data_IF_456756908097
#
_entry.id   IF_456756908097
#
_cell.length_a   1.000
_cell.length_b   1.000
_cell.length_c   1.000
_cell.angle_alpha   90.00
_cell.angle_beta   90.00
_cell.angle_gamma   90.00
#
_symmetry.space_group_name_H-M   'P 1'
#
loop_
_entity.id
_entity.type
_entity.pdbx_description
1 polymer ?
#
# COMPACT_ATOMS: atom_id res chain seq x y z
N UNK A 1 40.81 76.23 69.00
CA UNK A 1 42.37 76.06 70.26
C UNK A 1 41.45 74.71 70.66
N UNK A 2 42.54 74.05 71.08
CA UNK A 2 42.56 72.48 71.61
C UNK A 2 41.92 71.15 70.47
N UNK A 3 42.95 70.69 69.92
CA UNK A 3 43.37 69.35 69.57
C UNK A 3 42.72 67.59 70.85
N UNK A 4 43.32 66.84 70.43
CA UNK A 4 42.63 66.12 69.35
C UNK A 4 42.17 64.49 70.20
N UNK A 5 42.21 63.20 69.07
CA UNK A 5 42.48 61.94 69.51
C UNK A 5 41.22 60.77 68.56
N UNK A 6 41.69 59.86 68.09
CA UNK A 6 43.02 58.86 68.09
C UNK A 6 42.82 58.36 66.50
N UNK A 7 43.57 57.40 66.14
CA UNK A 7 43.66 56.77 65.24
C UNK A 7 43.02 55.38 65.32
N UNK A 8 42.68 54.46 64.02
CA UNK A 8 42.65 53.23 63.73
C UNK A 8 42.86 52.86 62.02
N UNK A 9 43.90 52.52 61.67
CA UNK A 9 43.97 52.06 60.60
C UNK A 9 43.28 50.76 60.19
N UNK A 10 43.18 50.02 59.74
CA UNK A 10 43.44 48.51 58.66
C UNK A 10 43.24 48.77 57.24
N UNK A 11 44.34 47.92 56.21
CA UNK A 11 43.97 47.90 54.90
C UNK A 11 43.53 46.94 54.00
N UNK A 12 42.65 46.89 53.44
CA UNK A 12 42.41 45.71 52.38
C UNK A 12 41.50 46.18 51.04
N UNK A 13 42.63 46.25 50.16
CA UNK A 13 42.75 46.10 48.46
C UNK A 13 41.72 44.71 48.13
N UNK A 14 41.77 44.62 46.88
CA UNK A 14 40.96 45.28 45.82
C UNK A 14 39.88 44.64 44.99
N UNK A 15 39.14 44.99 44.17
CA UNK A 15 38.65 44.32 43.04
C UNK A 15 38.07 44.87 41.85
N UNK A 16 38.33 45.11 40.90
CA UNK A 16 38.10 46.16 39.86
C UNK A 16 36.40 45.19 39.18
N UNK A 17 35.18 46.02 39.05
CA UNK A 17 34.71 44.92 38.01
C UNK A 17 34.24 46.14 37.22
N UNK A 18 34.81 46.14 35.54
CA UNK A 18 34.72 46.24 34.51
C UNK A 18 33.40 45.60 34.09
N UNK A 19 32.17 46.80 33.43
CA UNK A 19 30.83 46.32 33.09
C UNK A 19 31.28 46.75 31.56
N UNK A 20 30.74 45.87 30.76
CA UNK A 20 30.69 45.71 29.14
C UNK A 20 28.93 45.23 29.17
N UNK A 21 28.76 46.77 28.10
CA UNK A 21 27.68 46.93 27.81
C UNK A 21 27.30 45.52 26.75
N UNK A 22 25.99 44.57 26.62
CA UNK A 22 25.90 43.76 25.84
C UNK A 22 24.29 44.26 25.06
N UNK A 23 24.21 44.63 24.04
CA UNK A 23 23.22 44.53 23.37
C UNK A 23 22.42 43.21 22.66
N UNK A 24 21.38 43.14 23.70
CA UNK A 24 21.13 41.43 23.01
C UNK A 24 20.28 41.59 21.92
N UNK A 25 20.47 41.51 20.72
CA UNK A 25 19.39 41.39 19.81
C UNK A 25 18.88 40.05 19.95
N UNK A 26 18.05 39.62 20.33
CA UNK A 26 16.51 38.43 20.61
C UNK A 26 16.62 37.94 19.12
N UNK A 27 17.59 37.56 18.26
CA UNK A 27 16.58 36.48 17.19
C UNK A 27 16.22 34.94 18.27
N UNK A 28 15.27 34.85 18.65
CA UNK A 28 14.22 33.38 19.25
C UNK A 28 13.81 32.99 17.69
N UNK A 29 13.89 32.77 16.82
CA UNK A 29 12.48 31.61 15.97
C UNK A 29 12.04 31.24 16.86
N UNK A 30 10.60 31.00 15.98
CA UNK A 30 9.23 30.54 16.25
C UNK A 30 9.80 29.19 16.57
N UNK A 31 9.51 28.19 17.79
CA UNK A 31 9.01 27.13 17.54
C UNK A 31 8.31 26.69 17.39
N UNK A 32 7.89 26.02 15.73
CA UNK A 32 7.44 25.13 15.39
C UNK A 32 7.02 24.15 15.80
N UNK A 33 5.62 24.58 16.68
CA UNK A 33 5.21 23.45 17.56
C UNK A 33 4.62 22.24 16.30
N UNK A 34 5.62 21.33 16.46
CA UNK A 34 5.65 20.38 15.77
C UNK A 34 4.53 18.95 16.52
N UNK A 35 2.81 19.54 15.95
CA UNK A 35 2.13 18.82 16.04
C UNK A 35 2.19 17.45 16.16
N UNK A 36 1.99 16.61 17.01
CA UNK A 36 2.60 15.19 16.37
C UNK A 36 1.28 14.74 15.76
N UNK A 37 1.96 14.17 14.15
CA UNK A 37 1.03 14.34 12.94
C UNK A 37 0.32 12.78 12.70
N UNK A 38 -0.32 12.55 14.08
CA UNK A 38 -1.19 11.01 14.39
C UNK A 38 -2.30 11.21 14.75
N UNK A 39 -3.16 11.73 14.79
CA UNK A 39 -4.47 12.06 16.08
C UNK A 39 -5.20 10.89 15.96
N UNK A 40 -5.59 10.45 16.74
CA UNK A 40 -6.79 10.17 16.82
C UNK A 40 -8.11 10.34 17.07
N UNK A 41 -8.77 10.21 16.23
CA UNK A 41 -9.82 11.60 15.84
C UNK A 41 -11.02 11.36 17.49
N UNK A 42 -11.24 10.40 18.06
CA UNK A 42 -12.13 9.83 18.44
C UNK A 42 -11.38 10.13 20.35
N UNK A 43 -10.38 10.65 20.46
CA UNK A 43 -10.10 10.46 21.68
C UNK A 43 -9.30 12.57 21.56
N UNK A 44 -8.92 13.09 20.38
CA UNK A 44 -8.16 14.33 20.10
C UNK A 44 -6.65 14.10 20.67
N UNK A 45 -6.27 13.02 20.69
CA UNK A 45 -5.09 12.79 21.47
C UNK A 45 -4.03 12.64 20.31
N UNK A 46 -3.36 13.26 20.07
CA UNK A 46 -2.50 13.14 19.37
C UNK A 46 -0.89 12.14 19.28
N UNK A 47 -0.20 11.86 18.34
CA UNK A 47 0.84 10.97 18.50
C UNK A 47 1.87 11.52 17.33
N UNK A 48 3.19 11.32 18.31
CA UNK A 48 5.11 11.42 17.22
C UNK A 48 4.77 10.37 16.21
N UNK A 49 4.53 8.60 17.18
CA UNK A 49 4.64 7.68 16.76
C UNK A 49 3.35 6.90 15.63
N UNK A 50 3.74 6.49 14.94
CA UNK A 50 2.21 6.18 14.14
C UNK A 50 1.67 4.97 15.14
N UNK A 51 3.30 3.99 16.03
CA UNK A 51 2.93 2.63 16.91
C UNK A 51 1.89 3.04 17.98
N UNK A 52 2.80 4.39 18.83
CA UNK A 52 1.53 4.46 19.92
C UNK A 52 0.13 5.08 19.41
N UNK A 53 -0.23 5.91 18.35
CA UNK A 53 -1.93 6.01 17.61
C UNK A 53 -2.54 4.81 17.72
N UNK A 54 -1.95 3.49 17.20
CA UNK A 54 -2.31 2.07 17.24
C UNK A 54 -2.19 1.90 18.31
N UNK A 55 -1.67 1.89 19.43
CA UNK A 55 -1.46 1.06 20.71
C UNK A 55 -2.72 1.63 21.80
N UNK A 56 -2.99 3.11 21.49
CA UNK A 56 -3.83 3.84 22.36
C UNK A 56 -5.31 3.48 21.56
N UNK A 57 -5.11 2.88 20.53
CA UNK A 57 -6.42 2.20 20.32
C UNK A 57 -6.90 0.76 20.82
N UNK A 58 -5.99 -0.16 20.68
CA UNK A 58 -5.88 -1.10 21.04
C UNK A 58 -6.51 -2.26 20.65
N UNK A 59 -7.28 -2.69 21.77
CA UNK A 59 -8.64 -3.80 20.79
C UNK A 59 -9.70 -3.69 20.82
N UNK A 60 -9.98 -2.05 20.88
CA UNK A 60 -11.10 -0.88 20.17
C UNK A 60 -10.77 -0.92 19.19
N UNK A 61 -12.23 0.18 18.49
CA UNK A 61 -11.99 0.84 17.06
C UNK A 61 -11.69 2.01 17.05
N UNK A 62 -11.31 2.89 16.39
CA UNK A 62 -10.74 4.26 16.24
C UNK A 62 -9.86 4.10 14.95
N UNK A 63 -9.87 5.58 14.68
CA UNK A 63 -9.63 6.23 12.84
C UNK A 63 -8.01 7.24 13.68
N UNK A 64 -7.01 6.91 13.09
CA UNK A 64 -5.92 7.55 13.21
C UNK A 64 -5.87 8.68 12.04
N UNK A 65 -5.81 9.60 12.18
CA UNK A 65 -5.54 10.83 11.07
C UNK A 65 -4.37 11.06 10.82
N UNK A 66 -3.67 11.15 9.71
CA UNK A 66 -2.45 11.50 9.29
C UNK A 66 -2.45 12.72 8.74
N UNK A 67 -1.52 13.49 9.11
CA UNK A 67 -1.26 14.76 8.43
C UNK A 67 -0.37 14.84 7.19
N UNK A 68 -0.73 15.71 6.13
CA UNK A 68 -0.04 16.03 5.25
C UNK A 68 1.24 16.00 4.98
N UNK A 69 2.30 14.96 5.26
CA UNK A 69 3.35 15.18 5.62
C UNK A 69 3.92 13.51 4.43
N UNK A 70 5.06 13.13 4.84
CA UNK A 70 6.08 12.21 4.17
C UNK A 70 6.44 11.62 5.41
N UNK A 71 6.16 10.08 5.53
CA UNK A 71 6.62 9.84 7.01
C UNK A 71 7.81 8.25 6.40
N UNK A 72 8.93 8.53 7.73
CA UNK A 72 9.54 7.72 7.67
C UNK A 72 9.23 6.73 8.78
N UNK A 73 8.25 5.99 8.81
CA UNK A 73 7.27 5.43 10.26
C UNK A 73 6.57 4.57 9.71
N UNK A 74 6.38 3.07 10.50
CA UNK A 74 5.14 2.09 10.10
C UNK A 74 5.11 1.56 11.69
N UNK A 75 3.54 0.89 10.94
CA UNK A 75 2.98 0.46 12.77
C UNK A 75 2.45 -1.48 12.05
N UNK A 76 2.38 -1.60 13.34
CA UNK A 76 1.59 -3.38 13.59
C UNK A 76 0.59 -3.08 14.20
N UNK A 77 -0.42 -3.26 13.56
CA UNK A 77 -2.13 -3.38 14.64
C UNK A 77 -1.89 -4.81 14.64
N UNK A 78 -1.83 -5.23 16.11
CA UNK A 78 -2.07 -6.64 16.89
C UNK A 78 -3.72 -6.99 16.93
N UNK A 79 -4.50 -5.90 17.10
CA UNK A 79 -5.84 -6.41 17.87
C UNK A 79 -6.78 -5.07 17.33
N UNK A 80 -7.94 -5.32 17.71
CA UNK A 80 -8.71 -4.10 17.39
C UNK A 80 -9.26 -3.55 15.74
N UNK A 81 -9.64 -2.40 15.45
CA UNK A 81 -10.24 -2.08 13.87
C UNK A 81 -10.04 -0.70 13.84
N UNK A 82 -8.58 -0.46 12.90
CA UNK A 82 -8.08 0.39 12.86
C UNK A 82 -8.52 0.98 11.51
N UNK A 83 -8.85 2.46 11.29
CA UNK A 83 -9.28 3.01 10.15
C UNK A 83 -7.98 4.15 10.21
N UNK A 84 -6.88 3.71 8.87
CA UNK A 84 -5.75 4.99 8.72
C UNK A 84 -6.11 5.81 7.49
N UNK A 85 -6.77 7.37 8.09
CA UNK A 85 -6.82 8.23 6.87
C UNK A 85 -6.19 9.44 6.89
N UNK A 86 -5.64 9.51 5.70
CA UNK A 86 -4.88 11.08 5.07
C UNK A 86 -5.97 12.19 5.68
N UNK A 87 -5.42 12.95 6.22
CA UNK A 87 -6.50 14.45 6.29
C UNK A 87 -6.48 14.84 5.09
N UNK A 88 -5.73 14.69 4.01
CA UNK A 88 -5.84 15.34 2.67
C UNK A 88 -5.40 14.21 2.15
N UNK A 89 -6.43 13.59 1.09
CA UNK A 89 -5.74 12.29 -0.10
C UNK A 89 -4.45 12.61 -0.93
N UNK A 90 -3.70 11.82 -0.60
CA UNK A 90 -2.44 11.32 -1.41
C UNK A 90 -1.26 12.61 -1.06
N UNK A 91 -1.30 12.80 0.07
CA UNK A 91 -0.57 13.93 0.68
C UNK A 91 -0.29 13.15 1.99
N UNK A 92 -0.42 12.41 2.11
CA UNK A 92 -0.15 11.33 3.86
C UNK A 92 0.80 10.46 3.08
N UNK A 93 2.60 10.28 3.28
CA UNK A 93 3.33 9.29 1.96
C UNK A 93 3.73 8.38 3.44
N UNK A 94 3.66 7.02 3.50
CA UNK A 94 4.54 5.51 4.40
C UNK A 94 5.94 5.86 3.52
N UNK A 95 6.86 5.67 3.63
CA UNK A 95 8.11 5.96 2.78
C UNK A 95 9.41 5.21 2.97
N UNK A 96 9.64 3.98 2.21
CA UNK A 96 11.04 3.45 3.05
C UNK A 96 10.78 2.83 3.78
N UNK A 97 9.95 3.08 5.02
CA UNK A 97 10.31 2.03 6.21
C UNK A 97 9.14 1.12 6.32
N UNK A 98 9.53 -0.45 6.81
CA UNK A 98 9.19 -1.54 6.69
C UNK A 98 8.79 -1.99 8.29
N UNK A 99 7.80 -2.53 8.78
CA UNK A 99 7.42 -3.34 10.38
C UNK A 99 7.94 -4.33 9.92
N UNK A 100 8.56 -5.15 10.89
CA UNK A 100 8.72 -6.83 11.07
C UNK A 100 9.46 -7.36 9.57
N UNK A 101 10.16 -6.78 8.51
CA UNK A 101 10.60 -6.78 7.90
C UNK A 101 9.76 -7.31 6.57
N UNK A 102 8.03 -6.55 6.95
CA UNK A 102 7.45 -7.26 6.13
C UNK A 102 6.59 -5.70 5.24
N UNK A 103 6.12 -4.66 5.28
CA UNK A 103 5.48 -4.13 5.53
C UNK A 103 5.26 -2.52 6.26
N UNK A 104 4.97 -1.26 5.06
CA UNK A 104 4.56 -0.21 6.16
C UNK A 104 3.46 -0.36 7.09
N UNK A 105 2.28 -0.70 6.79
CA UNK A 105 1.23 -1.56 7.83
C UNK A 105 1.31 -2.82 8.02
N UNK A 106 1.32 -3.68 9.07
CA UNK A 106 1.44 -5.33 9.56
C UNK A 106 0.10 -4.94 10.19
N UNK A 107 -0.92 -5.98 9.35
CA UNK A 107 -2.50 -5.66 9.95
C UNK A 107 -2.85 -7.02 10.23
N UNK A 108 -3.36 -7.46 11.85
CA UNK A 108 -3.69 -9.04 12.09
C UNK A 108 -5.06 -9.11 13.11
N UNK A 109 -5.43 -7.44 13.10
CA UNK A 109 -6.66 -6.92 14.34
C UNK A 109 -7.82 -7.42 13.42
N UNK A 110 -8.80 -7.45 14.17
CA UNK A 110 -10.30 -7.63 13.41
C UNK A 110 -10.77 -7.29 12.32
N UNK A 111 -9.88 -5.79 11.39
CA UNK A 111 -10.13 -5.42 10.38
C UNK A 111 -9.20 -4.01 10.32
N UNK A 112 -8.98 -3.49 9.40
CA UNK A 112 -8.44 -2.28 8.71
C UNK A 112 -9.23 -1.47 7.92
N UNK A 113 -9.25 -0.30 7.92
CA UNK A 113 -9.54 0.49 6.94
C UNK A 113 -8.39 1.90 6.18
N UNK A 114 -8.19 1.71 5.15
CA UNK A 114 -6.83 2.42 4.46
C UNK A 114 -7.78 3.58 3.76
N UNK A 115 -7.48 4.72 4.00
CA UNK A 115 -8.55 6.03 2.77
C UNK A 115 -7.18 6.93 2.86
N UNK A 116 -7.06 7.24 1.34
CA UNK A 116 -6.26 8.47 0.92
C UNK A 116 -4.75 8.38 0.96
N UNK A 117 -4.16 6.86 1.96
CA UNK A 117 -2.38 7.43 2.10
C UNK A 117 -1.81 6.92 0.85
N UNK A 118 -0.81 7.17 0.83
CA UNK A 118 0.10 6.80 -0.34
C UNK A 118 1.40 5.96 -0.01
N UNK A 119 1.91 4.88 -0.09
CA UNK A 119 2.72 4.01 0.48
C UNK A 119 3.78 4.01 -0.71
N UNK A 120 5.31 3.89 -0.61
CA UNK A 120 5.88 4.10 -1.53
C UNK A 120 7.43 3.50 -0.91
N UNK A 121 8.07 3.00 -1.69
CA UNK A 121 9.69 2.63 -1.84
C UNK A 121 9.84 1.71 -0.77
N UNK A 122 9.04 0.70 -0.35
CA UNK A 122 9.25 -0.34 0.33
C UNK A 122 9.90 -1.50 0.25
N UNK A 123 10.40 -1.44 0.54
CA UNK A 123 11.48 -2.49 -0.07
C UNK A 123 12.20 -4.00 1.20
N UNK A 124 12.37 -4.80 1.45
CA UNK A 124 13.00 -5.64 2.29
C UNK A 124 13.58 -7.12 2.24
N UNK A 125 14.67 -7.19 2.98
CA UNK A 125 15.80 -8.37 3.08
C UNK A 125 14.74 -9.31 1.91
N UNK A 126 13.98 -9.80 1.77
CA UNK A 126 13.43 -11.19 1.32
C UNK A 126 12.79 -11.02 -0.03
N UNK A 127 12.46 -9.86 -0.34
CA UNK A 127 12.36 -9.15 -1.89
C UNK A 127 10.86 -9.46 -1.85
N UNK A 128 10.30 -9.24 -0.78
CA UNK A 128 8.01 -9.10 -0.61
C UNK A 128 8.24 -7.58 0.41
N UNK A 129 8.62 -6.84 -0.12
CA UNK A 129 8.30 -5.94 0.85
C UNK A 129 7.17 -4.93 0.49
N UNK A 130 6.14 -4.87 1.54
CA UNK A 130 4.62 -4.41 1.01
C UNK A 130 4.12 -2.99 1.50
N UNK A 131 3.47 -2.13 0.72
CA UNK A 131 2.67 -1.19 1.39
C UNK A 131 2.06 -1.58 2.56
N UNK A 132 0.91 -2.76 2.62
CA UNK A 132 0.39 -3.13 3.61
C UNK A 132 0.47 -4.98 3.84
N UNK A 133 0.75 -5.39 4.88
CA UNK A 133 0.53 -6.89 5.13
C UNK A 133 -0.44 -7.07 5.94
N UNK A 134 -1.54 -7.65 5.08
CA UNK A 134 -2.86 -7.94 6.19
C UNK A 134 -2.91 -9.58 6.48
N UNK A 135 -2.37 -9.72 7.43
CA UNK A 135 -1.94 -11.28 8.40
C UNK A 135 -3.42 -12.06 8.53
N UNK A 136 -4.69 -11.29 8.74
CA UNK A 136 -5.65 -11.73 9.36
C UNK A 136 -6.60 -10.49 8.94
N UNK A 137 -8.07 -10.77 8.40
CA UNK A 137 -8.86 -9.60 9.13
C UNK A 137 -9.58 -8.96 7.65
N UNK A 138 -10.82 -8.50 8.32
CA UNK A 138 -11.04 -7.54 6.72
C UNK A 138 -10.23 -6.37 6.83
N UNK A 139 -10.44 -6.13 5.01
CA UNK A 139 -9.66 -4.71 4.72
C UNK A 139 -10.38 -3.95 3.99
N UNK A 140 -10.24 -2.69 3.67
CA UNK A 140 -11.18 -1.77 3.08
C UNK A 140 -9.92 -1.01 2.83
N UNK A 141 -9.45 -0.35 1.47
CA UNK A 141 -8.64 0.43 0.85
C UNK A 141 -9.54 0.85 0.04
N UNK A 142 -9.57 2.51 -0.09
CA UNK A 142 -9.82 3.31 -0.55
C UNK A 142 -9.34 4.75 -0.85
N UNK A 143 -9.14 5.09 -2.22
CA UNK A 143 -8.49 6.47 -2.94
C UNK A 143 -7.06 6.18 -2.10
N UNK A 144 -6.28 5.33 -2.18
CA UNK A 144 -4.76 4.79 -2.06
C UNK A 144 -4.00 4.83 -3.31
N UNK A 145 -3.25 5.17 -2.79
CA UNK A 145 -1.73 5.13 -4.24
C UNK A 145 -0.41 4.01 -3.38
N UNK A 146 -0.67 2.99 -4.24
CA UNK A 146 1.41 2.33 -4.27
C UNK A 146 1.59 2.76 -4.85
N UNK A 147 3.53 2.70 -4.63
CA UNK A 147 4.39 2.41 -5.98
C UNK A 147 5.86 2.41 -5.27
N UNK A 148 6.32 2.31 -6.70
CA UNK A 148 7.72 1.89 -6.12
C UNK A 148 8.49 0.92 -5.52
N UNK A 149 7.78 -0.01 -4.77
CA UNK A 149 7.84 -1.20 -4.34
C UNK A 149 7.73 -2.37 -4.52
N UNK A 150 8.43 -3.54 -3.62
CA UNK A 150 8.37 -4.93 -4.32
C UNK A 150 6.81 -4.92 -4.28
N UNK A 151 6.08 -5.11 -3.23
CA UNK A 151 4.88 -5.53 -3.17
C UNK A 151 3.74 -4.44 -2.99
N UNK A 152 2.76 -3.95 -3.53
CA UNK A 152 1.44 -3.18 -2.90
C UNK A 152 0.82 -3.47 -1.95
N UNK A 153 0.19 -4.41 -1.99
CA UNK A 153 -0.53 -5.11 -0.88
C UNK A 153 -0.28 -6.90 -0.96
N UNK A 154 -0.14 -7.64 0.09
CA UNK A 154 0.50 -8.67 0.25
C UNK A 154 -0.60 -9.18 1.56
N UNK A 155 -1.42 -10.52 1.48
CA UNK A 155 -2.29 -10.88 2.16
C UNK A 155 -1.54 -12.85 2.94
N UNK A 156 -1.90 -12.84 3.93
CA UNK A 156 -2.05 -14.27 4.23
C UNK A 156 -3.17 -14.73 4.13
N UNK A 157 -3.84 -15.80 4.95
CA UNK A 157 -5.03 -16.39 4.61
C UNK A 157 -6.37 -16.42 5.51
N UNK A 158 -7.41 -16.24 5.11
CA UNK A 158 -8.56 -15.78 6.25
C UNK A 158 -9.97 -15.82 5.27
N UNK A 159 -10.09 -17.53 4.92
CA UNK A 159 -11.50 -17.81 4.59
C UNK A 159 -12.53 -17.38 4.77
N UNK A 160 -13.05 -16.54 5.76
CA UNK A 160 -13.77 -15.81 6.48
C UNK A 160 -13.49 -14.25 5.87
N UNK A 161 -12.72 -14.23 5.73
CA UNK A 161 -12.35 -12.40 5.73
C UNK A 161 -12.69 -11.70 4.02
N UNK A 162 -12.87 -10.73 3.92
CA UNK A 162 -13.14 -9.69 3.06
C UNK A 162 -12.48 -8.67 2.66
N UNK A 163 -11.28 -8.63 1.30
CA UNK A 163 -10.74 -7.50 1.17
C UNK A 163 -11.63 -6.62 -0.31
N UNK A 164 -12.03 -5.39 0.11
CA UNK A 164 -12.50 -4.51 -0.85
C UNK A 164 -11.45 -3.29 -0.98
N UNK A 165 -11.10 -3.04 -2.25
CA UNK A 165 -10.06 -2.16 -2.76
C UNK A 165 -11.10 -1.23 -3.84
N UNK A 166 -11.16 -0.22 -3.68
CA UNK A 166 -11.97 0.99 -4.41
C UNK A 166 -10.95 2.22 -5.29
N UNK A 167 -11.21 2.49 -6.27
CA UNK A 167 -10.21 4.02 -6.54
C UNK A 167 -9.16 4.19 -6.20
N UNK A 168 -8.14 2.93 -6.43
CA UNK A 168 -6.54 2.94 -5.89
C UNK A 168 -5.57 2.73 -6.92
N UNK A 169 -4.60 3.45 -7.04
CA UNK A 169 -3.68 3.13 -7.93
C UNK A 169 -2.44 2.36 -7.77
N UNK A 170 -1.81 1.57 -8.81
CA UNK A 170 -0.49 0.84 -8.24
C UNK A 170 0.13 0.57 -9.65
N UNK A 171 1.41 1.50 -8.97
CA UNK A 171 2.27 2.25 -9.86
C UNK A 171 3.55 1.22 -10.03
N UNK A 172 4.43 0.72 -10.76
CA UNK A 172 5.88 0.31 -10.43
C UNK A 172 5.65 -0.51 -9.18
N UNK A 173 5.11 -1.42 -9.49
CA UNK A 173 5.40 -2.82 -8.26
C UNK A 173 5.49 -4.01 -8.79
N UNK A 174 6.33 -4.84 -8.28
CA UNK A 174 6.83 -5.88 -8.74
C UNK A 174 8.32 -6.27 -8.69
N UNK A 175 8.98 -7.20 -8.15
CA UNK A 175 10.16 -7.66 -9.07
C UNK A 175 10.11 -9.41 -8.61
N UNK A 176 10.99 -9.96 -9.37
CA UNK A 176 11.25 -11.30 -9.18
C UNK A 176 12.74 -11.96 -8.94
N UNK A 177 13.34 -11.11 -8.26
CA UNK A 177 14.65 -11.03 -8.07
C UNK A 177 14.94 -12.26 -6.48
N UNK A 178 13.41 -12.52 -5.78
CA UNK A 178 13.54 -13.15 -4.52
C UNK A 178 13.18 -14.76 -4.68
N UNK A 179 12.92 -15.03 -3.61
CA UNK A 179 13.00 -16.95 -4.57
C UNK A 179 11.12 -17.21 -4.42
N UNK A 180 10.96 -16.35 -5.09
CA UNK A 180 9.13 -15.87 -5.81
C UNK A 180 9.63 -14.76 -6.37
N UNK A 181 8.14 -14.25 -7.17
CA UNK A 181 8.05 -12.82 -7.71
C UNK A 181 6.88 -11.87 -6.42
N UNK A 182 7.42 -11.22 -6.12
CA UNK A 182 6.33 -10.05 -5.67
C UNK A 182 5.75 -9.30 -7.02
N UNK A 183 3.94 -9.07 -6.53
CA UNK A 183 3.48 -8.58 -7.42
C UNK A 183 2.30 -7.47 -6.96
N UNK A 184 1.78 -6.19 -7.62
CA UNK A 184 1.17 -5.32 -7.13
C UNK A 184 -0.08 -5.44 -5.81
N UNK A 185 -0.76 -6.56 -5.97
CA UNK A 185 -2.20 -7.14 -5.11
C UNK A 185 -1.92 -8.83 -5.21
N UNK A 186 -1.42 -9.18 -3.92
CA UNK A 186 -1.30 -10.71 -3.95
C UNK A 186 -2.40 -10.93 -2.37
N UNK A 187 -3.21 -11.67 -2.96
CA UNK A 187 -4.12 -12.34 -2.00
C UNK A 187 -4.39 -13.68 -1.69
N UNK A 188 -3.86 -14.22 -0.56
CA UNK A 188 -3.68 -15.40 -0.17
C UNK A 188 -5.63 -16.12 -0.21
N UNK A 189 -5.59 -16.82 0.71
CA UNK A 189 -6.91 -17.76 0.07
C UNK A 189 -8.29 -16.92 1.56
N UNK A 190 -8.96 -16.29 0.66
CA UNK A 190 -9.19 -15.06 1.33
C UNK A 190 -11.11 -16.10 0.96
N UNK A 191 -11.91 -15.06 1.57
CA UNK A 191 -13.46 -15.42 1.59
C UNK A 191 -13.55 -14.57 0.26
N UNK A 192 -13.18 -13.60 -0.08
CA UNK A 192 -13.74 -12.43 -1.27
C UNK A 192 -12.88 -11.48 -1.03
N UNK A 193 -12.49 -11.60 -2.43
CA UNK A 193 -11.78 -10.06 -3.11
C UNK A 193 -12.77 -9.33 -3.79
N UNK A 194 -12.87 -7.96 -3.82
CA UNK A 194 -13.50 -6.81 -4.78
C UNK A 194 -12.13 -5.87 -4.87
N UNK A 195 -11.90 -5.45 -6.44
CA UNK A 195 -11.53 -4.75 -7.07
C UNK A 195 -11.68 -3.50 -7.80
N UNK A 196 -13.01 -2.35 -7.68
CA UNK A 196 -13.29 -1.47 -8.24
C UNK A 196 -12.74 -0.37 -8.61
N UNK A 197 -12.66 0.47 -9.98
CA UNK A 197 -12.25 1.80 -10.29
C UNK A 197 -11.17 1.78 -10.12
N UNK A 198 -9.84 1.29 -9.87
CA UNK A 198 -8.68 1.21 -9.23
C UNK A 198 -7.74 0.92 -10.75
N UNK A 199 -6.47 1.54 -11.03
CA UNK A 199 -5.33 1.64 -11.72
C UNK A 199 -4.26 0.62 -11.28
N UNK A 200 -3.86 -0.08 -12.19
CA UNK A 200 -3.01 -0.88 -12.34
C UNK A 200 -1.65 -0.37 -13.51
N UNK A 201 -0.77 0.08 -13.57
CA UNK A 201 0.29 0.57 -14.33
C UNK A 201 1.75 0.13 -14.34
N UNK A 202 2.28 0.49 -15.17
CA UNK A 202 3.86 0.39 -15.27
C UNK A 202 4.25 -0.71 -13.99
N UNK A 203 4.08 -2.08 -14.52
CA UNK A 203 4.62 -2.46 -13.65
C UNK A 203 5.99 -3.10 -13.24
N UNK A 204 6.76 -3.62 -12.41
CA UNK A 204 8.44 -3.92 -12.39
C UNK A 204 8.43 -5.23 -11.83
N UNK A 205 7.32 -6.11 -12.40
CA UNK A 205 7.41 -7.47 -12.07
C UNK A 205 6.30 -8.55 -11.67
N UNK A 206 5.94 -9.63 -11.78
CA UNK A 206 4.92 -10.16 -11.27
C UNK A 206 3.68 -10.17 -11.95
N UNK A 207 2.59 -10.42 -11.26
CA UNK A 207 1.37 -10.53 -11.31
C UNK A 207 0.90 -8.92 -11.31
N UNK A 208 -0.13 -8.30 -11.84
CA UNK A 208 -0.56 -6.72 -11.34
C UNK A 208 -1.83 -7.50 -10.26
N UNK A 209 -2.28 -8.23 -10.26
CA UNK A 209 -3.36 -8.57 -9.55
C UNK A 209 -3.35 -10.27 -9.11
N UNK A 210 -2.66 -10.98 -8.18
CA UNK A 210 -2.73 -12.52 -7.90
C UNK A 210 -3.51 -12.81 -6.75
N UNK A 211 -4.54 -13.61 -7.02
CA UNK A 211 -5.64 -13.88 -6.03
C UNK A 211 -5.99 -15.46 -5.35
N UNK A 212 -6.12 -16.42 -4.63
CA UNK A 212 -6.67 -17.11 -4.10
C UNK A 212 -7.84 -17.18 -3.85
N UNK A 213 -8.37 -15.93 -3.71
CA UNK A 213 -10.25 -15.53 -3.28
C UNK A 213 -11.04 -16.29 -3.84
N UNK A 214 -12.06 -17.05 -3.06
CA UNK A 214 -12.96 -17.72 -3.94
C UNK A 214 -13.60 -17.15 -4.40
N UNK A 215 -14.03 -16.39 -3.87
CA UNK A 215 -15.09 -15.40 -4.44
C UNK A 215 -14.56 -13.84 -4.87
N UNK A 216 -14.45 -13.46 -6.28
CA UNK A 216 -13.71 -11.93 -7.23
C UNK A 216 -14.54 -11.12 -7.76
N UNK A 217 -14.60 -9.96 -7.25
CA UNK A 217 -14.92 -9.15 -8.00
C UNK A 217 -14.32 -7.96 -8.52
N UNK A 218 -13.54 -8.03 -10.07
CA UNK A 218 -12.48 -7.12 -10.49
C UNK A 218 -13.11 -6.39 -11.64
N UNK A 219 -13.43 -5.22 -11.21
CA UNK A 219 -14.59 -4.32 -12.38
C UNK A 219 -14.39 -3.14 -12.58
N UNK A 220 -14.48 -2.41 -13.63
CA UNK A 220 -14.61 -0.91 -14.05
C UNK A 220 -12.82 -0.31 -14.17
N UNK A 221 -11.79 -1.27 -14.03
CA UNK A 221 -10.78 -0.95 -13.87
C UNK A 221 -9.83 -1.32 -14.67
N UNK A 222 -8.41 -0.78 -14.61
CA UNK A 222 -7.58 -0.08 -16.03
C UNK A 222 -6.08 -1.22 -15.59
N UNK A 223 -5.30 -1.79 -16.37
CA UNK A 223 -4.00 -2.83 -16.13
C UNK A 223 -3.35 -2.22 -17.91
N UNK A 224 -2.59 -0.78 -17.57
CA UNK A 224 -1.69 -0.75 -18.21
C UNK A 224 -0.16 -0.88 -18.08
N UNK A 225 -0.26 -1.99 -19.04
CA UNK A 225 1.30 -2.75 -19.34
C UNK A 225 1.92 -1.96 -20.17
N UNK A 226 1.97 -0.86 -20.50
CA UNK A 226 2.52 -0.34 -21.87
C UNK A 226 4.38 0.04 -21.72
N UNK A 227 3.95 0.52 -19.91
CA UNK A 227 5.40 0.72 -20.05
C UNK A 227 5.67 -0.54 -18.70
N UNK A 228 5.23 -1.39 -18.53
CA UNK A 228 5.68 -2.24 -17.72
C UNK A 228 6.84 -3.35 -18.04
N UNK A 229 7.64 -3.56 -17.45
CA UNK A 229 8.95 -4.39 -17.13
C UNK A 229 8.46 -6.33 -16.61
N UNK A 230 9.08 -6.98 -16.99
CA UNK A 230 9.09 -7.86 -16.71
C UNK A 230 8.11 -8.63 -15.86
N UNK A 231 6.99 -8.18 -16.38
CA UNK A 231 5.26 -8.43 -15.31
C UNK A 231 4.87 -9.79 -15.96
N UNK A 232 3.81 -10.22 -15.58
CA UNK A 232 3.33 -11.60 -15.79
C UNK A 232 2.14 -11.54 -16.22
N UNK A 233 1.27 -12.66 -16.16
CA UNK A 233 -0.57 -12.25 -16.50
C UNK A 233 -1.11 -11.04 -15.88
N UNK A 234 -2.00 -10.33 -15.98
CA UNK A 234 -2.37 -9.11 -15.61
C UNK A 234 -3.11 -9.70 -14.29
N UNK A 235 -4.07 -10.27 -14.26
CA UNK A 235 -4.96 -11.19 -13.43
C UNK A 235 -4.86 -12.40 -13.59
N UNK A 236 -3.83 -12.99 -12.19
CA UNK A 236 -4.15 -14.58 -12.30
C UNK A 236 -4.72 -15.09 -10.87
N UNK A 237 -5.36 -16.51 -11.10
CA UNK A 237 -6.34 -16.72 -10.27
C UNK A 237 -6.08 -18.13 -10.21
N UNK A 238 -4.98 -18.35 -9.47
CA UNK A 238 -3.91 -19.62 -8.89
C UNK A 238 -4.77 -20.99 -8.72
N UNK A 239 -5.91 -20.59 -8.20
CA UNK A 239 -6.27 -21.72 -7.34
C UNK A 239 -8.29 -21.90 -8.14
N UNK A 240 -8.34 -21.05 -8.74
CA UNK A 240 -9.37 -20.69 -9.40
C UNK A 240 -10.67 -19.71 -8.33
N UNK A 241 -11.43 -19.08 -9.28
CA UNK A 241 -12.58 -18.48 -8.34
C UNK A 241 -13.84 -18.53 -9.26
N UNK A 242 -15.13 -18.03 -8.05
CA UNK A 242 -16.09 -17.53 -9.04
C UNK A 242 -15.92 -16.30 -8.65
N UNK A 243 -17.10 -15.73 -9.70
CA UNK A 243 -17.52 -14.11 -9.28
C UNK A 243 -17.70 -13.47 -11.12
N UNK A 244 -16.74 -12.24 -10.90
CA UNK A 244 -16.97 -11.49 -12.33
C UNK A 244 -15.90 -10.83 -12.14
N UNK A 245 -15.10 -10.71 -13.94
CA UNK A 245 -14.25 -10.03 -14.00
C UNK A 245 -14.73 -9.06 -15.17
N UNK A 246 -15.29 -7.27 -15.21
CA UNK A 246 -15.89 -6.92 -16.28
C UNK A 246 -15.83 -5.28 -16.36
N UNK A 247 -16.05 -5.04 -17.37
CA UNK A 247 -15.63 -3.49 -17.44
C UNK A 247 -14.33 -3.14 -17.46
N UNK A 248 -13.49 -4.02 -17.35
CA UNK A 248 -12.13 -3.32 -17.43
C UNK A 248 -11.08 -3.31 -18.43
N UNK A 249 -10.33 -2.50 -18.72
CA UNK A 249 -9.60 -1.91 -19.68
C UNK A 249 -8.42 -2.96 -19.72
N UNK A 250 -7.60 -3.38 -20.61
CA UNK A 250 -6.36 -4.12 -20.28
C UNK A 250 -5.13 -3.86 -22.07
N UNK A 251 -3.96 -3.24 -21.54
CA UNK A 251 -3.14 -3.19 -22.42
C UNK A 251 -1.93 -3.79 -22.13
N UNK A 252 -1.61 -4.47 -22.92
CA UNK A 252 -0.95 -5.74 -22.94
C UNK A 252 0.74 -5.30 -23.32
N UNK A 253 1.85 -5.83 -22.47
CA UNK A 253 3.14 -4.38 -22.42
C UNK A 253 3.61 -5.64 -23.66
N UNK A 254 4.71 -4.74 -24.09
CA UNK A 254 5.96 -5.49 -24.46
C UNK A 254 6.82 -7.09 -23.89
N UNK A 255 7.11 -6.28 -22.73
CA UNK A 255 8.34 -6.89 -21.34
C UNK A 255 7.74 -7.58 -20.61
N UNK A 256 7.11 -8.78 -20.79
CA UNK A 256 6.47 -9.68 -20.07
C UNK A 256 7.54 -11.71 -19.86
N UNK A 257 7.36 -11.71 -18.34
CA UNK A 257 7.45 -12.98 -18.48
C UNK A 257 6.73 -14.01 -19.15
N UNK A 258 5.46 -13.91 -18.76
CA UNK A 258 4.56 -14.42 -19.56
C UNK A 258 3.25 -13.77 -20.07
N UNK A 259 3.66 -13.58 -20.96
CA UNK A 259 2.16 -12.78 -22.14
C UNK A 259 1.27 -14.05 -23.20
N UNK A 260 1.37 -14.84 -22.44
CA UNK A 260 0.67 -16.20 -23.35
C UNK A 260 -1.19 -16.03 -23.01
N UNK A 261 -1.20 -14.79 -21.58
CA UNK A 261 -2.73 -14.90 -21.13
C UNK A 261 -2.78 -13.35 -20.71
N UNK A 262 -4.41 -12.70 -20.57
CA UNK A 262 -4.31 -11.71 -19.63
C UNK A 262 -4.95 -12.11 -17.92
N UNK A 263 -5.86 -13.13 -18.63
CA UNK A 263 -6.47 -13.85 -17.12
C UNK A 263 -6.18 -15.65 -16.98
N UNK A 264 -5.27 -15.61 -15.91
CA UNK A 264 -5.21 -17.00 -15.77
C UNK A 264 -6.09 -17.68 -14.77
N UNK A 265 -6.89 -19.03 -14.92
CA UNK A 265 -7.72 -19.10 -14.09
C UNK A 265 -7.57 -20.38 -13.63
N UNK A 266 -7.41 -21.06 -12.58
CA UNK A 266 -6.59 -22.06 -11.98
C UNK A 266 -5.29 -22.49 -12.52
N UNK A 267 -4.17 -22.12 -12.62
CA UNK A 267 -3.04 -22.37 -13.10
C UNK A 267 -2.19 -23.17 -12.45
N UNK A 268 -2.26 -23.14 -10.93
CA UNK A 268 -1.26 -23.94 -10.03
C UNK A 268 -2.24 -25.18 -9.34
N UNK A 269 -3.56 -24.65 -8.95
CA UNK A 269 -4.07 -25.30 -8.04
C UNK A 269 -5.93 -25.33 -8.76
N UNK A 270 -6.37 -26.59 -8.25
CA UNK A 270 -7.93 -26.31 -8.92
C UNK A 270 -9.15 -26.60 -7.03
N UNK A 271 -8.44 -25.82 -6.03
CA UNK A 271 -9.04 -25.66 -4.81
C UNK A 271 -10.25 -24.72 -4.80
N UNK A 272 -10.72 -23.74 -5.74
CA UNK A 272 -11.92 -23.02 -5.57
C UNK A 272 -12.42 -23.77 -6.92
N UNK A 273 -13.83 -23.41 -7.19
CA UNK A 273 -14.80 -23.84 -8.50
C UNK A 273 -14.43 -22.48 -9.27
N UNK A 274 -14.94 -22.75 -10.53
CA UNK A 274 -14.60 -21.53 -11.60
C UNK A 274 -15.98 -21.78 -12.15
N UNK A 275 -16.75 -22.89 -12.19
CA UNK A 275 -18.04 -22.49 -12.94
C UNK A 275 -18.51 -21.42 -12.14
N UNK A 276 -18.77 -20.73 -13.15
CA UNK A 276 -20.21 -19.47 -13.49
C UNK A 276 -18.96 -18.66 -13.24
N UNK A 277 -17.51 -18.20 -13.09
CA UNK A 277 -17.15 -17.06 -13.12
C UNK A 277 -17.18 -16.56 -14.49
N UNK A 278 -17.93 -15.60 -14.49
CA UNK A 278 -18.36 -14.35 -15.39
C UNK A 278 -16.76 -13.50 -15.72
N UNK A 279 -16.98 -13.79 -17.15
CA UNK A 279 -15.46 -12.26 -17.46
C UNK A 279 -16.78 -11.73 -18.95
N UNK A 280 -16.40 -10.84 -18.89
CA UNK A 280 -17.78 -10.28 -20.00
C UNK A 280 -17.56 -8.32 -19.66
N UNK A 281 -17.45 -7.76 -21.07
CA UNK A 281 -17.71 -6.37 -21.41
C UNK A 281 -15.77 -5.90 -20.76
N UNK A 282 -15.04 -6.47 -21.39
CA UNK A 282 -13.75 -6.10 -21.45
C UNK A 282 -13.24 -5.50 -22.44
N UNK A 283 -12.18 -4.77 -22.51
CA UNK A 283 -11.51 -4.35 -23.73
C UNK A 283 -9.82 -4.68 -23.44
N UNK A 284 -9.70 -5.51 -24.50
CA UNK A 284 -8.01 -6.17 -24.50
C UNK A 284 -7.57 -5.27 -25.53
N UNK A 285 -6.83 -5.08 -25.59
CA UNK A 285 -5.05 -4.48 -26.36
C UNK A 285 -3.65 -5.08 -26.50
N UNK A 286 -2.64 -5.13 -26.92
CA UNK A 286 -1.70 -4.61 -26.75
C UNK A 286 -1.38 -2.96 -27.50
N UNK A 287 0.05 -3.08 -26.91
CA UNK A 287 0.48 -2.03 -27.52
C UNK A 287 0.81 -1.77 -28.87
N UNK A 288 0.59 -0.63 -29.53
CA UNK A 288 0.77 -0.47 -30.58
C UNK A 288 2.39 -1.11 -31.28
N UNK A 289 2.09 -1.71 -32.35
CA UNK A 289 3.15 -2.55 -33.23
C UNK A 289 3.71 -3.47 -32.41
N UNK A 290 3.07 -4.24 -31.57
CA UNK A 290 3.66 -5.67 -31.10
C UNK A 290 2.86 -6.53 -31.85
N UNK A 291 3.53 -7.51 -32.58
CA UNK A 291 2.63 -8.70 -33.33
C UNK A 291 3.12 -9.70 -32.11
N UNK A 292 1.87 -10.32 -31.90
CA UNK A 292 1.44 -11.33 -30.95
C UNK A 292 0.50 -12.37 -30.91
N UNK A 293 0.37 -13.21 -30.36
CA UNK A 293 -0.83 -13.88 -29.59
C UNK A 293 -1.23 -14.52 -27.97
N UNK A 294 -2.04 -14.29 -27.81
CA UNK A 294 -2.83 -14.19 -26.25
C UNK A 294 -3.62 -14.37 -26.10
N UNK A 295 -4.15 -15.43 -25.05
CA UNK A 295 -5.45 -15.33 -24.89
C UNK A 295 -6.12 -14.77 -24.00
N UNK A 296 -7.26 -13.94 -24.10
CA UNK A 296 -8.04 -13.27 -22.96
C UNK A 296 -8.21 -14.07 -21.64
N UNK A 297 -8.53 -15.06 -22.03
CA UNK A 297 -9.11 -16.21 -20.39
C UNK A 297 -8.29 -17.29 -21.67
N UNK A 298 -7.32 -17.84 -19.84
CA UNK A 298 -6.64 -19.42 -20.24
C UNK A 298 -6.91 -20.00 -18.74
N UNK A 299 -8.07 -21.25 -19.55
CA UNK A 299 -8.45 -21.46 -17.92
C UNK A 299 -8.09 -22.89 -17.94
N UNK A 300 -7.35 -23.60 -16.86
CA UNK A 300 -6.81 -24.30 -16.41
C UNK A 300 -7.83 -25.70 -15.66
N UNK A 301 -9.06 -24.72 -15.36
CA UNK A 301 -10.10 -25.86 -13.52
C UNK A 301 -10.74 -26.86 -14.93
N UNK A 302 -11.26 -26.73 -16.41
CA UNK A 302 -11.85 -26.99 -17.06
C UNK A 302 -13.24 -26.98 -16.73
N UNK A 303 -13.71 -26.12 -15.65
CA UNK A 303 -15.48 -26.00 -15.53
C UNK A 303 -15.72 -24.72 -16.90
N UNK A 304 -17.25 -24.92 -16.54
CA UNK A 304 -17.77 -24.07 -17.43
C UNK A 304 -17.71 -22.34 -16.95
N UNK A 305 -17.10 -22.14 -18.20
CA UNK A 305 -16.85 -20.22 -17.26
C UNK A 305 -18.19 -19.40 -17.67
N UNK A 306 -18.56 -18.71 -17.82
CA UNK A 306 -19.78 -17.75 -18.07
C UNK A 306 -18.92 -16.58 -18.92
N UNK A 307 -18.02 -16.98 -20.20
CA UNK A 307 -17.38 -15.56 -21.16
C UNK A 307 -18.59 -14.73 -21.99
N UNK A 308 -18.72 -13.75 -21.46
CA UNK A 308 -19.68 -12.95 -22.51
C UNK A 308 -18.89 -11.92 -23.53
N UNK A 309 -19.41 -11.05 -24.07
CA UNK A 309 -18.47 -10.26 -25.03
C UNK A 309 -17.56 -9.40 -24.74
N UNK A 310 -16.78 -9.49 -25.09
CA UNK A 310 -14.87 -8.95 -24.64
C UNK A 310 -14.44 -8.18 -26.46
N UNK A 311 -14.07 -6.88 -25.90
CA UNK A 311 -13.77 -6.38 -27.17
C UNK A 311 -12.35 -6.58 -27.37
N UNK A 312 -11.90 -7.57 -28.01
CA UNK A 312 -10.49 -7.85 -28.15
C UNK A 312 -9.47 -7.40 -29.42
N UNK A 313 -8.25 -6.56 -29.41
CA UNK A 313 -7.79 -6.42 -29.95
C UNK A 313 -7.48 -7.90 -31.53
N UNK A 314 -6.55 -7.78 -32.17
CA UNK A 314 -6.15 -8.31 -32.85
C UNK A 314 -4.82 -9.38 -32.57
N UNK A 315 -5.12 -10.55 -32.48
CA UNK A 315 -4.12 -11.47 -31.94
C UNK A 315 -4.61 -12.25 -30.91
N UNK A 316 -5.27 -11.37 -29.93
CA UNK A 316 -6.18 -11.96 -28.95
C UNK A 316 -7.30 -12.92 -28.60
N UNK A 317 -7.07 -14.58 -28.18
CA UNK A 317 -8.21 -15.23 -28.80
C UNK A 317 -8.93 -14.96 -27.62
N UNK A 318 -10.50 -15.00 -27.53
CA UNK A 318 -11.44 -14.99 -26.56
C UNK A 318 -11.08 -15.87 -25.45
N UNK A 319 -10.42 -17.18 -25.60
CA UNK A 319 -10.68 -18.19 -24.64
C UNK A 319 -9.47 -19.41 -24.76
N UNK A 320 -8.94 -19.85 -23.97
CA UNK A 320 -7.96 -21.02 -24.77
C UNK A 320 -8.27 -22.35 -23.36
N UNK A 321 -8.74 -23.07 -23.63
CA UNK A 321 -8.30 -24.69 -22.38
C UNK A 321 -7.21 -24.58 -22.17
N UNK A 322 -6.16 -24.77 -21.15
CA UNK A 322 -5.15 -25.39 -21.20
C UNK A 322 -5.05 -27.10 -20.41
#
# INVERSE_FOLDING_TARGET
MNRPIRLALTCGLPLLAAVPAASSFGQSEGSASHTAPYTVIETGRSFTRLQDAVDAIGDGSGTIRFASLRFSDCAVQSKGEVTYRADVPGQSVLDGKACEDKAALVLRGRGARIEGLVFANIRVPDKNGAGVRLEHGNLSVSQAWFRDSEQGLLSGEDPQGAIAIDKSTFTRLGTCEGSGCAHAVYIGNYGSLTITRSRFEAGSGGHYVKSRAAQVEITGSSFDDSAGRGTNYMIDLPEGATGRIAGNWFVQGRDKENYSAFVAVAAEHRSHPSAGLSVQGNNARFVPGLDRHSAFVADWSGEPLKLGDNALGAGISGFEKR
#
